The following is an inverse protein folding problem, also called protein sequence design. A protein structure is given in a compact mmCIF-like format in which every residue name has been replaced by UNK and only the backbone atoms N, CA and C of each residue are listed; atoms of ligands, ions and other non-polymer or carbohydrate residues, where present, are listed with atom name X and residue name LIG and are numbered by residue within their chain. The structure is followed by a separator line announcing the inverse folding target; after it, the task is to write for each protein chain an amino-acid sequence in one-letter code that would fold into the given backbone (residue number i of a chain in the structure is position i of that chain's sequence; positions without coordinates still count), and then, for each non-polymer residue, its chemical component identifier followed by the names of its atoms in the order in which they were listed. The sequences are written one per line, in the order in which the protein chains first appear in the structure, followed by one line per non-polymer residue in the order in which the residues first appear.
data_IF_374780029708
#
_entry.id   IF_374780029708
#
_cell.length_a   1.000
_cell.length_b   1.000
_cell.length_c   1.000
_cell.angle_alpha   90.00
_cell.angle_beta   90.00
_cell.angle_gamma   90.00
#
_symmetry.space_group_name_H-M   'P 1'
#
loop_
_entity.id
_entity.type
_entity.pdbx_description
1 polymer ?
#
# COMPACT_ATOMS: atom_id res chain seq x y z
N UNK A 1 0.18 1.94 19.09
CA UNK A 1 0.30 2.30 17.31
C UNK A 1 0.23 3.64 17.95
N UNK A 2 0.65 4.76 17.65
CA UNK A 2 0.84 5.86 17.43
C UNK A 2 0.87 6.27 16.11
N UNK A 3 -0.26 6.93 15.51
CA UNK A 3 -0.86 7.27 14.70
C UNK A 3 0.02 8.95 14.35
N UNK A 4 0.58 9.76 13.45
CA UNK A 4 0.77 10.89 13.53
C UNK A 4 -0.34 12.02 12.93
N UNK A 5 -1.06 12.94 13.98
CA UNK A 5 -1.60 14.32 13.87
C UNK A 5 -0.72 14.99 13.21
N UNK A 6 -1.95 16.62 13.05
CA UNK A 6 -1.00 17.22 12.56
C UNK A 6 0.36 18.24 13.13
N UNK A 7 0.07 17.67 14.78
CA UNK A 7 1.17 18.60 15.31
C UNK A 7 2.63 17.73 15.62
N UNK A 8 2.30 16.02 15.31
CA UNK A 8 3.52 15.47 14.94
C UNK A 8 4.13 15.60 13.91
N UNK A 9 3.91 15.94 12.78
CA UNK A 9 4.01 15.92 11.45
C UNK A 9 4.88 17.72 11.31
N UNK A 10 5.06 18.48 12.27
CA UNK A 10 5.46 19.31 12.59
C UNK A 10 6.95 19.21 13.51
N UNK A 11 6.51 17.59 13.81
CA UNK A 11 7.60 17.34 14.97
C UNK A 11 8.95 16.28 13.82
N UNK A 12 8.43 15.81 13.05
CA UNK A 12 8.65 14.94 12.13
C UNK A 12 9.29 15.73 11.02
N UNK A 13 8.91 16.86 10.42
CA UNK A 13 9.28 17.45 9.61
C UNK A 13 9.66 18.66 9.94
N UNK A 14 11.12 19.35 9.44
CA UNK A 14 11.49 20.68 9.54
C UNK A 14 10.82 21.63 9.36
N UNK A 15 10.04 21.64 8.33
CA UNK A 15 8.83 22.46 7.65
C UNK A 15 8.10 21.58 6.60
N UNK A 16 6.40 21.55 7.05
CA UNK A 16 5.75 21.17 6.20
C UNK A 16 5.06 22.30 5.54
N UNK A 17 4.69 22.38 4.35
CA UNK A 17 4.27 23.21 2.86
C UNK A 17 2.98 22.61 3.02
N UNK A 18 1.87 23.81 2.80
CA UNK A 18 0.57 23.57 2.53
C UNK A 18 0.36 24.27 1.31
N UNK A 19 0.90 25.35 0.51
CA UNK A 19 1.00 25.54 -0.77
C UNK A 19 2.20 25.22 -1.43
N UNK A 20 2.00 24.50 -2.69
CA UNK A 20 3.15 24.47 -3.49
C UNK A 20 4.21 25.60 -4.15
N UNK A 21 3.71 26.75 -3.85
CA UNK A 21 4.73 28.19 -4.27
C UNK A 21 5.46 28.26 -3.49
N UNK A 22 5.48 27.73 -1.97
CA UNK A 22 6.86 28.35 -0.51
C UNK A 22 7.35 26.95 -0.81
N UNK A 23 7.24 25.75 -1.28
CA UNK A 23 8.23 24.77 -1.63
C UNK A 23 9.52 25.51 -1.97
N UNK A 24 10.74 25.45 -1.63
CA UNK A 24 11.68 25.71 -2.24
C UNK A 24 12.68 24.16 -2.80
N UNK A 25 11.82 23.39 -3.73
CA UNK A 25 12.05 22.08 -4.02
C UNK A 25 13.61 21.89 -4.82
N UNK A 26 13.84 23.20 -5.79
CA UNK A 26 15.45 22.85 -6.38
C UNK A 26 16.49 23.54 -5.80
N UNK A 27 16.26 24.16 -3.65
CA UNK A 27 16.84 24.12 -3.16
C UNK A 27 17.50 22.79 -2.10
N UNK A 28 16.27 21.58 -2.78
CA UNK A 28 16.47 20.26 -1.42
C UNK A 28 17.48 19.56 -2.25
N UNK A 29 18.43 18.90 -1.48
CA UNK A 29 19.48 18.18 -1.85
C UNK A 29 19.26 16.93 -1.54
N UNK A 30 18.62 16.43 -2.56
CA UNK A 30 17.95 15.15 -3.69
C UNK A 30 18.95 14.56 -4.63
N UNK A 31 19.38 13.28 -5.11
CA UNK A 31 19.91 12.92 -6.13
C UNK A 31 18.78 12.56 -6.77
N UNK A 32 19.29 11.64 -8.41
CA UNK A 32 18.29 12.41 -9.92
C UNK A 32 16.74 11.02 -9.49
N UNK A 33 17.56 9.83 -8.62
CA UNK A 33 16.33 8.98 -8.35
C UNK A 33 15.19 9.48 -7.54
N UNK A 34 15.47 10.02 -6.14
CA UNK A 34 14.68 11.13 -5.24
C UNK A 34 14.03 11.91 -6.10
N UNK A 35 15.06 12.90 -6.84
CA UNK A 35 13.48 13.36 -7.82
C UNK A 35 12.59 12.95 -8.71
N UNK A 36 13.18 12.07 -9.57
CA UNK A 36 12.47 11.32 -10.45
C UNK A 36 10.72 10.73 -9.65
N UNK A 37 11.25 9.92 -8.59
CA UNK A 37 10.41 9.63 -7.27
C UNK A 37 9.65 10.35 -6.83
N UNK A 38 10.00 11.57 -6.74
CA UNK A 38 8.96 12.61 -5.50
C UNK A 38 7.90 12.81 -5.98
N UNK A 39 7.55 12.66 -4.63
CA UNK A 39 6.24 13.14 -4.22
C UNK A 39 5.72 14.64 -4.78
N UNK A 40 6.42 15.53 -4.95
CA UNK A 40 6.38 16.79 -5.37
C UNK A 40 5.91 16.73 -7.05
N UNK A 41 6.33 15.80 -7.71
CA UNK A 41 5.76 15.84 -9.11
C UNK A 41 4.95 15.49 -9.57
N UNK A 42 3.70 15.41 -8.55
CA UNK A 42 2.65 15.50 -8.38
C UNK A 42 2.23 17.19 -9.05
N UNK A 43 2.62 18.21 -8.77
CA UNK A 43 2.50 19.32 -8.76
C UNK A 43 2.35 19.74 -10.11
N UNK A 44 3.23 19.09 -11.05
CA UNK A 44 3.34 19.37 -12.09
C UNK A 44 2.07 19.12 -13.13
N UNK A 45 1.19 18.29 -12.31
CA UNK A 45 0.14 18.07 -12.97
C UNK A 45 -1.11 19.38 -12.49
N UNK A 46 -1.29 19.91 -11.85
CA UNK A 46 -2.35 21.02 -11.50
C UNK A 46 -2.94 20.62 -10.08
N UNK A 47 -4.36 20.92 -10.05
CA UNK A 47 -4.72 20.36 -8.66
C UNK A 47 -5.08 19.52 -8.36
N UNK A 48 -4.15 19.14 -7.33
CA UNK A 48 -4.09 17.95 -6.43
C UNK A 48 -5.36 17.13 -6.50
N UNK A 49 -6.74 17.76 -5.86
CA UNK A 49 -8.00 17.25 -5.46
C UNK A 49 -8.01 16.87 -7.12
N UNK A 50 -8.53 17.29 -7.88
CA UNK A 50 -8.70 17.20 -9.27
C UNK A 50 -7.66 15.77 -10.07
N UNK A 51 -6.65 15.86 -9.66
CA UNK A 51 -5.76 15.37 -10.57
C UNK A 51 -5.52 13.32 -9.53
N UNK A 52 -5.88 13.80 -8.18
CA UNK A 52 -5.57 12.14 -6.90
C UNK A 52 -6.65 12.04 -6.79
N UNK A 53 -7.31 12.85 -5.92
CA UNK A 53 -9.00 12.34 -5.35
C UNK A 53 -10.12 12.14 -6.07
N UNK A 54 -10.34 12.85 -7.51
CA UNK A 54 -11.11 12.83 -8.54
C UNK A 54 -11.76 11.46 -8.92
N UNK A 55 -11.23 10.73 -9.26
CA UNK A 55 -10.31 9.29 -9.55
C UNK A 55 -11.50 7.89 -8.43
N UNK A 56 -11.33 8.75 -7.18
CA UNK A 56 -12.10 7.68 -6.48
C UNK A 56 -13.63 8.27 -6.12
N UNK A 57 -14.40 9.21 -6.93
CA UNK A 57 -15.67 9.52 -7.14
C UNK A 57 -16.50 8.73 -7.38
N UNK A 58 -15.95 7.81 -8.38
CA UNK A 58 -17.21 6.71 -8.75
C UNK A 58 -16.77 5.45 -8.12
N UNK A 59 -15.73 4.92 -8.06
CA UNK A 59 -15.43 3.56 -7.38
C UNK A 59 -14.73 3.25 -5.98
N UNK A 60 -14.88 4.43 -5.66
CA UNK A 60 -14.27 4.60 -3.68
C UNK A 60 -15.47 5.76 -2.90
N UNK A 61 -16.54 5.91 -3.29
CA UNK A 61 -17.19 7.12 -2.81
C UNK A 61 -17.32 7.49 -1.76
N UNK A 62 -16.96 6.23 -0.09
CA UNK A 62 -16.94 6.60 1.04
C UNK A 62 -15.60 7.30 0.92
N UNK A 63 -14.49 6.57 0.99
CA UNK A 63 -13.67 7.50 0.75
C UNK A 63 -13.05 9.00 0.39
N UNK A 64 -13.98 8.90 -0.81
CA UNK A 64 -13.88 10.17 -1.34
C UNK A 64 -14.33 11.44 -0.86
N UNK A 65 -15.47 11.46 0.21
CA UNK A 65 -16.13 12.34 0.98
C UNK A 65 -14.84 12.70 1.67
N UNK A 66 -14.51 11.58 2.39
CA UNK A 66 -13.40 11.97 3.34
C UNK A 66 -12.11 12.67 3.34
N UNK A 67 -11.75 11.94 1.81
CA UNK A 67 -10.34 12.74 1.06
C UNK A 67 -10.35 14.49 0.53
N UNK A 68 -11.87 14.77 0.18
CA UNK A 68 -12.63 15.89 -0.29
C UNK A 68 -12.20 17.14 0.38
N UNK A 69 -12.38 16.47 2.17
CA UNK A 69 -12.00 17.03 3.11
C UNK A 69 -10.84 17.77 3.71
N UNK A 70 -10.05 16.64 3.02
CA UNK A 70 -8.36 16.81 3.56
C UNK A 70 -7.46 18.29 3.08
N UNK A 71 -6.42 17.76 3.62
CA UNK A 71 -5.56 19.18 3.46
C UNK A 71 -4.26 18.51 2.92
N UNK A 72 -3.89 18.57 1.46
CA UNK A 72 -2.62 18.36 0.89
C UNK A 72 -1.41 19.06 1.67
N UNK A 73 -0.65 17.94 1.66
CA UNK A 73 1.04 18.74 2.97
C UNK A 73 1.64 18.08 1.96
N UNK A 74 3.14 18.77 2.08
CA UNK A 74 4.56 18.23 1.66
C UNK A 74 5.43 18.81 2.56
N UNK A 75 5.73 17.89 3.48
CA UNK A 75 6.63 17.67 4.84
C UNK A 75 8.78 17.95 4.14
N UNK A 76 9.23 18.39 4.42
CA UNK A 76 10.82 18.84 4.05
C UNK A 76 11.37 18.51 5.64
N UNK A 77 12.29 17.41 5.91
CA UNK A 77 13.14 17.37 6.74
C UNK A 77 14.84 17.38 6.04
N UNK A 78 15.28 18.54 6.73
CA UNK A 78 16.40 19.18 5.97
C UNK A 78 17.62 17.85 6.85
N UNK A 79 18.74 17.72 6.24
CA UNK A 79 19.92 16.85 6.20
C UNK A 79 20.61 17.93 7.06
N UNK A 80 21.37 17.65 8.58
CA UNK A 80 22.22 18.02 9.42
C UNK A 80 23.53 17.69 8.95
N UNK A 81 23.54 16.72 8.40
CA UNK A 81 24.88 16.23 8.51
C UNK A 81 25.76 16.86 7.20
N UNK A 82 25.18 17.23 6.10
CA UNK A 82 25.62 17.81 5.39
C UNK A 82 25.71 16.52 3.54
N UNK A 83 26.29 16.44 2.82
CA UNK A 83 26.38 15.02 2.04
C UNK A 83 27.50 14.07 2.37
N UNK A 84 27.42 12.28 1.89
CA UNK A 84 25.96 12.50 1.25
C UNK A 84 25.05 12.18 1.46
N UNK A 85 24.18 12.99 3.06
CA UNK A 85 22.84 12.77 3.58
C UNK A 85 22.19 13.57 3.15
N UNK A 86 21.06 13.12 2.51
CA UNK A 86 19.94 14.07 1.88
C UNK A 86 18.62 14.24 2.19
N UNK A 87 18.29 14.99 1.56
CA UNK A 87 16.84 15.57 2.32
C UNK A 87 15.88 14.87 2.75
N UNK A 88 14.70 14.68 3.76
CA UNK A 88 13.69 13.57 3.69
C UNK A 88 12.63 14.27 3.13
N UNK A 89 11.18 14.04 2.13
CA UNK A 89 10.89 14.57 1.56
C UNK A 89 9.62 13.56 1.61
N UNK A 90 8.11 13.92 1.69
CA UNK A 90 6.99 13.30 2.01
C UNK A 90 5.44 14.14 1.66
N UNK A 91 5.33 13.61 0.79
CA UNK A 91 3.77 14.19 0.26
C UNK A 91 3.06 13.04 0.71
N UNK A 92 1.77 13.90 1.41
CA UNK A 92 0.74 13.58 2.41
C UNK A 92 -0.60 14.22 2.04
N UNK A 93 -1.71 13.34 2.76
CA UNK A 93 -3.02 14.17 2.74
C UNK A 93 -3.46 14.12 4.41
N UNK A 94 -3.41 15.28 5.12
CA UNK A 94 -4.39 15.36 6.42
C UNK A 94 -6.22 14.83 6.64
N UNK A 95 -6.13 14.17 7.13
CA UNK A 95 -7.97 13.92 7.02
C UNK A 95 -8.04 13.13 8.34
N UNK A 96 -9.20 14.36 8.67
CA UNK A 96 -9.69 13.97 10.43
C UNK A 96 -8.44 14.32 11.72
N UNK A 97 -7.79 14.80 11.01
CA UNK A 97 -6.33 14.89 12.01
C UNK A 97 -5.65 13.71 11.88
N UNK A 98 -5.64 13.25 11.15
CA UNK A 98 -4.23 11.83 10.85
C UNK A 98 -3.72 12.28 9.43
N UNK A 99 -2.37 12.10 9.28
CA UNK A 99 -1.62 11.95 7.98
C UNK A 99 -1.52 10.78 7.52
N UNK A 100 -1.52 10.99 6.28
CA UNK A 100 -1.54 9.85 5.48
C UNK A 100 -0.43 10.27 4.17
N UNK A 101 0.26 9.07 3.82
CA UNK A 101 1.51 9.76 2.84
C UNK A 101 1.13 8.80 1.05
N UNK A 102 1.23 9.51 0.13
CA UNK A 102 1.34 9.12 -1.08
C UNK A 102 2.35 9.20 -1.93
N UNK A 103 2.74 8.11 -2.15
CA UNK A 103 4.08 7.91 -2.82
C UNK A 103 3.74 8.14 -4.72
N UNK A 104 4.47 9.40 -4.99
CA UNK A 104 4.53 9.52 -6.47
C UNK A 104 5.70 8.35 -7.37
N UNK A 105 5.09 7.89 -8.48
CA UNK A 105 5.87 6.79 -9.76
C UNK A 105 5.40 7.59 -10.82
N UNK A 106 6.67 7.81 -11.57
CA UNK A 106 6.19 7.79 -13.42
C UNK A 106 5.23 6.91 -14.13
N UNK A 107 5.90 6.06 -13.08
CA UNK A 107 4.54 4.38 -14.02
C UNK A 107 3.55 4.04 -14.12
N UNK A 108 3.13 4.90 -13.06
CA UNK A 108 1.52 4.74 -12.66
C UNK A 108 0.24 4.14 -13.63
N UNK A 109 0.67 5.36 -14.52
CA UNK A 109 -0.46 4.61 -15.67
C UNK A 109 -0.07 3.64 -16.64
N UNK A 110 0.79 2.43 -16.31
CA UNK A 110 1.55 1.34 -16.76
C UNK A 110 0.11 0.20 -15.96
N UNK A 111 -0.67 -0.09 -16.17
CA UNK A 111 -1.77 -1.18 -15.72
C UNK A 111 -1.42 -2.34 -16.52
N UNK A 112 -0.55 -2.68 -17.44
CA UNK A 112 0.04 -3.99 -17.56
C UNK A 112 0.99 -4.54 -16.94
N UNK A 113 1.33 -3.67 -15.65
CA UNK A 113 2.75 -4.03 -14.78
C UNK A 113 1.82 -4.67 -13.58
N UNK A 114 0.49 -3.84 -13.55
CA UNK A 114 -0.13 -4.17 -12.48
C UNK A 114 -1.59 -5.50 -12.75
N UNK A 115 -1.38 -6.07 -13.49
CA UNK A 115 -2.72 -7.16 -14.36
C UNK A 115 -3.37 -7.96 -13.40
N UNK A 116 -2.98 -7.89 -12.17
CA UNK A 116 -3.38 -8.61 -10.87
C UNK A 116 -4.29 -7.95 -10.01
N UNK A 117 -4.13 -6.46 -10.09
CA UNK A 117 -4.51 -6.04 -8.99
C UNK A 117 -6.17 -5.05 -9.80
N UNK A 118 -7.37 -5.44 -9.64
CA UNK A 118 -8.30 -5.17 -9.81
C UNK A 118 -8.90 -3.47 -10.43
N UNK A 119 -9.42 -3.08 -11.05
CA UNK A 119 -9.05 -2.18 -12.24
C UNK A 119 -9.73 -1.07 -11.69
N UNK A 120 -10.45 -1.59 -10.65
CA UNK A 120 -10.95 -0.07 -9.97
C UNK A 120 -10.43 0.32 -8.29
N UNK A 121 -9.42 -0.68 -8.28
CA UNK A 121 -8.08 -0.33 -7.50
C UNK A 121 -7.59 0.51 -8.04
N UNK A 122 -6.85 0.19 -9.07
CA UNK A 122 -5.98 0.77 -10.22
C UNK A 122 -6.13 2.22 -10.59
N UNK A 123 -7.65 2.13 -10.87
CA UNK A 123 -8.43 3.32 -11.26
C UNK A 123 -8.41 4.30 -10.30
N UNK A 124 -8.70 3.94 -8.75
CA UNK A 124 -8.58 5.21 -7.65
C UNK A 124 -7.67 5.37 -6.82
N UNK A 125 -6.88 4.20 -6.12
CA UNK A 125 -5.49 4.35 -5.44
C UNK A 125 -4.46 5.07 -6.12
N UNK A 126 -4.35 3.45 -7.04
CA UNK A 126 -2.86 3.11 -7.15
C UNK A 126 -3.02 4.13 -8.90
N UNK A 127 -3.62 4.97 -9.82
CA UNK A 127 -3.99 5.63 -10.83
C UNK A 127 -2.89 6.35 -10.93
N UNK A 128 -2.09 6.93 -9.91
CA UNK A 128 -0.87 8.08 -10.25
C UNK A 128 -0.83 7.98 -9.24
N UNK A 129 -0.21 6.81 -8.43
CA UNK A 129 0.02 6.51 -7.31
C UNK A 129 0.60 5.10 -6.83
N UNK A 130 2.19 5.03 -6.26
CA UNK A 130 2.89 3.84 -6.33
C UNK A 130 1.69 3.18 -4.91
N UNK A 131 2.07 4.04 -4.09
CA UNK A 131 1.52 3.57 -2.77
C UNK A 131 1.40 4.40 -1.84
N UNK A 132 -0.36 4.08 -1.11
CA UNK A 132 -0.54 4.89 0.10
C UNK A 132 -0.06 4.40 1.43
N UNK A 133 -0.45 4.89 2.47
CA UNK A 133 -0.50 4.58 3.90
C UNK A 133 -0.59 4.79 4.80
N UNK A 134 -0.97 4.92 5.87
CA UNK A 134 -1.35 5.62 7.40
C UNK A 134 0.18 6.21 7.88
N UNK A 135 0.46 7.53 8.45
CA UNK A 135 1.64 7.87 8.65
C UNK A 135 2.09 7.57 10.13
N UNK A 136 2.46 6.69 10.23
CA UNK A 136 3.16 6.44 11.62
C UNK A 136 4.23 7.10 12.14
N UNK A 137 4.55 6.92 14.17
CA UNK A 137 5.95 7.46 14.21
C UNK A 137 7.28 6.88 14.32
N UNK A 138 5.88 5.19 13.56
CA UNK A 138 7.77 4.40 13.58
C UNK A 138 8.08 4.74 11.48
N UNK A 139 9.32 4.37 11.48
CA UNK A 139 9.90 4.28 10.04
C UNK A 139 8.59 3.54 9.33
N UNK A 140 8.30 3.79 8.03
CA UNK A 140 7.77 2.98 7.03
C UNK A 140 8.37 1.43 6.76
N UNK A 141 7.40 0.76 6.98
CA UNK A 141 7.68 -0.71 6.44
C UNK A 141 7.98 -0.82 5.38
N UNK A 142 9.25 -1.21 4.87
CA UNK A 142 8.98 -1.02 3.62
C UNK A 142 8.43 -2.60 1.84
N UNK A 143 7.90 -3.37 3.48
CA UNK A 143 7.20 -4.92 3.16
C UNK A 143 5.28 -4.17 2.76
N UNK A 144 5.34 -3.39 4.02
CA UNK A 144 3.58 -3.92 3.90
C UNK A 144 3.15 -2.19 3.69
N UNK A 145 2.03 -2.22 3.41
CA UNK A 145 1.14 -1.09 3.31
C UNK A 145 -0.52 -0.87 4.15
N UNK A 146 -0.52 -0.15 4.90
CA UNK A 146 -1.97 -0.36 5.61
C UNK A 146 -3.20 0.28 4.69
N UNK A 147 -2.48 0.62 3.07
CA UNK A 147 -3.48 1.15 1.97
C UNK A 147 -2.99 0.38 0.86
N UNK A 148 -3.90 0.55 0.20
CA UNK A 148 -3.27 -0.01 -1.22
C UNK A 148 -2.21 0.25 -2.18
N UNK A 149 -1.19 -0.64 -2.42
CA UNK A 149 -0.05 -0.76 -2.91
C UNK A 149 0.67 -1.53 -3.47
N UNK A 150 1.22 -0.61 -4.87
CA UNK A 150 2.35 -1.89 -5.90
C UNK A 150 3.60 -2.25 -5.22
N UNK A 151 3.54 -2.11 -4.31
CA UNK A 151 4.78 -2.97 -3.93
C UNK A 151 5.12 -4.39 -3.93
N UNK A 152 3.53 -4.78 -3.74
CA UNK A 152 3.43 -6.43 -4.25
C UNK A 152 3.97 -7.54 -3.43
N UNK A 153 4.64 -7.21 -2.33
CA UNK A 153 5.62 -8.21 -1.38
C UNK A 153 4.86 -9.34 -1.70
N UNK A 154 6.01 -10.52 -1.59
CA UNK A 154 5.26 -11.89 -2.01
C UNK A 154 4.83 -12.61 -0.57
N UNK A 155 3.73 -13.00 -0.93
CA UNK A 155 3.31 -13.76 0.98
C UNK A 155 4.02 -13.98 1.64
N UNK A 156 5.44 -14.64 1.49
CA UNK A 156 6.23 -15.51 2.45
C UNK A 156 7.05 -14.61 3.20
N UNK A 157 7.22 -13.02 2.20
CA UNK A 157 7.99 -12.02 2.81
C UNK A 157 7.10 -11.30 4.15
N UNK A 158 5.74 -11.79 4.59
CA UNK A 158 5.14 -11.01 5.36
C UNK A 158 4.36 -12.12 6.09
N UNK A 159 4.33 -13.27 6.07
CA UNK A 159 3.83 -14.37 7.17
C UNK A 159 4.61 -14.95 7.76
N UNK A 160 5.01 -14.80 8.79
CA UNK A 160 6.27 -15.21 9.69
C UNK A 160 5.71 -17.02 9.95
N UNK A 161 7.21 -17.77 9.71
CA UNK A 161 7.39 -18.66 9.54
C UNK A 161 6.60 -19.73 8.08
N UNK A 162 6.30 -19.17 7.30
CA UNK A 162 5.59 -19.45 5.77
C UNK A 162 6.83 -20.66 5.41
N UNK A 163 7.87 -20.25 5.31
CA UNK A 163 9.59 -21.04 4.71
C UNK A 163 10.25 -21.86 5.78
N UNK A 164 10.84 -22.38 5.24
CA UNK A 164 11.92 -23.08 5.97
C UNK A 164 13.19 -22.09 6.09
N UNK A 165 14.65 -22.78 6.53
CA UNK A 165 15.66 -22.31 6.84
C UNK A 165 16.04 -21.80 5.36
N UNK A 166 15.93 -22.55 4.65
CA UNK A 166 16.62 -22.12 2.43
C UNK A 166 15.73 -21.56 2.07
N UNK A 167 14.49 -20.82 2.47
CA UNK A 167 13.63 -20.29 1.33
C UNK A 167 12.76 -20.58 0.90
N UNK A 168 12.69 -22.03 1.20
CA UNK A 168 11.40 -22.58 0.86
C UNK A 168 10.16 -23.03 1.35
N UNK A 169 9.24 -22.08 0.78
CA UNK A 169 7.53 -22.72 1.41
C UNK A 169 7.39 -23.72 2.12
N UNK A 170 7.28 -24.21 3.26
CA UNK A 170 6.83 -24.96 4.03
C UNK A 170 5.54 -26.10 2.95
N UNK A 171 5.97 -27.32 3.40
CA UNK A 171 4.56 -28.35 2.83
C UNK A 171 3.22 -27.82 2.88
N UNK A 172 2.98 -27.79 4.46
CA UNK A 172 1.50 -28.02 4.23
C UNK A 172 1.19 -26.20 4.10
N UNK A 173 1.80 -25.26 3.27
CA UNK A 173 1.32 -24.08 2.74
C UNK A 173 0.98 -24.36 1.32
N UNK A 174 2.32 -25.00 0.96
CA UNK A 174 1.94 -25.24 -0.48
C UNK A 174 0.78 -26.46 -1.23
N UNK A 175 0.81 -27.57 0.11
CA UNK A 175 -0.19 -28.19 -0.12
C UNK A 175 -1.83 -27.57 -0.16
N UNK A 176 -1.58 -26.98 0.84
CA UNK A 176 -2.88 -26.21 1.17
C UNK A 176 -3.81 -25.04 -0.41
N UNK A 177 -2.48 -24.62 -0.52
CA UNK A 177 -2.32 -23.22 -1.67
C UNK A 177 -2.73 -23.89 -3.09
N UNK A 178 -2.36 -24.95 -3.54
CA UNK A 178 -2.32 -25.44 -4.65
C UNK A 178 -3.36 -26.67 -4.63
N UNK A 179 -4.11 -26.99 -3.65
CA UNK A 179 -4.92 -27.52 -3.69
C UNK A 179 -6.27 -26.49 -3.80
N UNK A 180 -6.39 -25.48 -3.28
CA UNK A 180 -7.32 -24.53 -2.92
C UNK A 180 -7.77 -24.01 -4.30
N UNK A 181 -6.56 -23.69 -4.72
CA UNK A 181 -6.45 -22.93 -6.41
C UNK A 181 -6.28 -23.88 -7.46
N UNK A 182 -6.19 -24.81 -7.39
CA UNK A 182 -5.69 -25.89 -8.52
C UNK A 182 -4.71 -25.44 -9.42
N UNK A 183 -3.74 -25.26 -8.76
CA UNK A 183 -2.72 -24.30 -9.95
C UNK A 183 -1.14 -24.61 -9.22
N UNK A 184 -0.10 -24.81 -9.91
CA UNK A 184 1.03 -24.63 -8.74
C UNK A 184 1.84 -23.84 -7.85
N UNK A 185 2.11 -23.87 -6.97
CA UNK A 185 2.38 -22.62 -6.02
C UNK A 185 3.64 -22.23 -6.28
N UNK A 186 4.28 -20.94 -6.30
CA UNK A 186 5.52 -20.26 -6.33
C UNK A 186 6.14 -20.70 -4.81
N UNK A 187 7.18 -21.63 -4.74
CA UNK A 187 7.64 -21.71 -3.54
C UNK A 187 8.97 -21.48 -2.89
N UNK A 188 9.33 -21.12 -3.99
CA UNK A 188 10.85 -20.31 -3.88
C UNK A 188 11.58 -19.01 -4.66
N UNK A 189 12.27 -17.64 -4.35
CA UNK A 189 12.04 -16.80 -4.80
C UNK A 189 13.54 -16.27 -6.05
N UNK A 190 14.71 -16.65 -4.98
CA UNK A 190 16.33 -17.25 -5.14
C UNK A 190 16.84 -17.58 -6.24
N UNK A 191 15.93 -18.70 -6.49
CA UNK A 191 16.46 -19.88 -7.76
C UNK A 191 15.80 -19.68 -9.23
N UNK A 192 15.97 -20.45 -10.01
CA UNK A 192 15.54 -19.99 -11.44
C UNK A 192 14.41 -20.74 -11.51
N UNK A 193 14.19 -21.68 -10.64
CA UNK A 193 13.46 -23.51 -10.78
C UNK A 193 11.58 -23.08 -10.52
N UNK A 194 11.90 -21.98 -10.39
CA UNK A 194 10.01 -21.20 -9.88
C UNK A 194 9.67 -20.32 -10.23
N UNK A 195 10.53 -19.73 -11.57
CA UNK A 195 10.06 -18.21 -12.28
C UNK A 195 9.20 -18.43 -13.25
N UNK A 196 8.59 -19.44 -13.84
CA UNK A 196 7.95 -19.41 -14.94
C UNK A 196 6.40 -19.29 -14.19
N UNK A 197 6.07 -18.17 -14.64
CA UNK A 197 4.93 -17.50 -14.24
C UNK A 197 3.31 -17.89 -15.16
N UNK A 198 3.54 -19.04 -15.75
CA UNK A 198 2.59 -19.77 -16.43
C UNK A 198 2.49 -20.93 -15.62
N UNK A 199 3.12 -21.72 -15.17
CA UNK A 199 3.52 -22.75 -14.23
C UNK A 199 2.82 -22.39 -12.48
N UNK A 200 4.02 -21.31 -12.40
CA UNK A 200 3.16 -20.93 -10.70
C UNK A 200 2.34 -19.76 -10.55
N UNK A 201 2.08 -19.84 -9.59
CA UNK A 201 1.29 -18.73 -9.11
C UNK A 201 1.60 -18.37 -8.37
N UNK A 202 1.65 -16.96 -7.61
CA UNK A 202 1.86 -16.26 -6.51
C UNK A 202 1.18 -15.36 -6.17
N UNK A 203 0.58 -15.21 -4.64
CA UNK A 203 0.05 -14.24 -3.79
C UNK A 203 0.75 -12.94 -3.68
N UNK A 204 0.40 -11.34 -4.12
CA UNK A 204 1.48 -10.23 -3.65
C UNK A 204 0.53 -9.30 -2.72
N UNK A 205 1.29 -8.96 -1.84
CA UNK A 205 0.00 -8.09 -0.58
C UNK A 205 -0.06 -6.55 -1.25
N UNK A 206 -1.40 -6.56 -1.05
CA UNK A 206 -2.30 -5.36 -1.64
C UNK A 206 -2.17 -4.37 -0.68
N UNK A 207 -2.69 -4.95 -0.05
CA UNK A 207 -2.21 -4.09 1.83
C UNK A 207 -2.23 -5.15 2.92
N UNK A 208 -1.76 -4.29 4.24
CA UNK A 208 -1.68 -4.95 5.61
C UNK A 208 -2.11 -4.22 6.20
N UNK A 209 -3.44 -4.50 7.47
CA UNK A 209 -3.74 -3.81 8.02
C UNK A 209 -3.16 -3.51 9.69
N UNK A 210 -1.96 -4.43 10.04
CA UNK A 210 -1.17 -4.38 10.82
C UNK A 210 -0.16 -3.05 11.00
N UNK A 211 -0.14 -2.58 11.89
CA UNK A 211 0.25 -1.44 12.24
C UNK A 211 2.12 -1.75 11.69
N UNK A 212 2.98 -0.40 11.11
CA UNK A 212 4.04 -1.20 10.44
C UNK A 212 5.04 -1.49 11.13
N UNK A 213 5.40 -1.99 12.68
CA UNK A 213 6.25 -2.80 13.55
C UNK A 213 5.38 -3.75 13.75
N UNK A 214 4.10 -4.04 13.38
CA UNK A 214 3.61 -5.67 14.12
C UNK A 214 3.72 -6.76 13.13
N UNK A 215 3.71 -7.72 13.73
CA UNK A 215 4.09 -8.91 12.26
C UNK A 215 3.35 -10.25 13.62
N UNK A 216 2.61 -9.63 14.39
CA UNK A 216 1.67 -10.74 15.12
C UNK A 216 0.33 -11.36 14.18
N UNK A 217 0.34 -12.35 14.95
CA UNK A 217 -1.06 -12.97 14.19
C UNK A 217 -2.20 -12.60 14.56
N UNK A 218 -2.53 -10.86 13.84
CA UNK A 218 -3.77 -10.07 13.56
C UNK A 218 -3.84 -9.86 12.41
N UNK A 219 -5.11 -8.86 12.03
CA UNK A 219 -5.50 -7.89 11.54
C UNK A 219 -5.72 -9.32 10.07
N UNK A 220 -5.91 -8.37 8.87
CA UNK A 220 -5.99 -8.56 7.93
C UNK A 220 -5.17 -8.45 7.10
N UNK A 221 -4.78 -9.47 5.89
CA UNK A 221 -3.80 -9.47 4.41
C UNK A 221 -4.49 -9.48 3.32
N UNK A 222 -4.44 -8.42 2.46
CA UNK A 222 -5.19 -8.64 1.57
C UNK A 222 -4.53 -8.97 0.30
N UNK A 223 -4.25 -9.94 -0.86
CA UNK A 223 -3.30 -10.23 -1.39
C UNK A 223 -4.18 -10.11 -2.89
N UNK A 224 -3.25 -10.16 -4.05
CA UNK A 224 -3.59 -10.13 -5.54
C UNK A 224 -2.76 -11.23 -6.10
N UNK A 225 -3.52 -12.21 -6.98
CA UNK A 225 -2.75 -13.46 -7.31
C UNK A 225 -2.57 -13.34 -8.67
N UNK A 226 -1.49 -13.78 -9.23
CA UNK A 226 -1.34 -14.11 -10.61
C UNK A 226 -1.67 -14.77 -11.47
N UNK A 227 -2.70 -16.02 -10.85
CA UNK A 227 -3.30 -17.15 -11.23
C UNK A 227 -4.65 -16.45 -12.23
N UNK A 228 -5.05 -16.86 -13.27
CA UNK A 228 -6.15 -17.02 -14.19
C UNK A 228 -6.42 -15.57 -14.60
N UNK A 229 -5.93 -14.36 -14.39
CA UNK A 229 -6.23 -13.08 -14.84
C UNK A 229 -7.53 -12.66 -14.40
N UNK A 230 -8.03 -13.27 -13.29
CA UNK A 230 -9.16 -12.94 -12.68
C UNK A 230 -9.16 -11.44 -11.99
N UNK A 231 -8.64 -11.02 -11.84
CA UNK A 231 -8.04 -9.80 -10.91
C UNK A 231 -8.49 -10.25 -9.15
N UNK A 232 -8.53 -11.19 -9.28
CA UNK A 232 -9.31 -12.02 -7.97
C UNK A 232 -8.48 -11.36 -6.39
N UNK A 233 -8.98 -10.76 -5.02
CA UNK A 233 -8.23 -10.36 -4.36
C UNK A 233 -8.83 -11.26 -3.35
N UNK A 234 -7.78 -11.82 -2.51
CA UNK A 234 -7.68 -13.03 -0.99
C UNK A 234 -7.67 -12.52 -0.09
N UNK A 235 -8.09 -13.00 0.87
CA UNK A 235 -7.69 -12.34 2.60
C UNK A 235 -7.48 -13.39 2.98
N UNK A 236 -6.58 -13.17 3.95
CA UNK A 236 -6.04 -13.96 5.00
C UNK A 236 -6.11 -13.39 5.92
N UNK A 237 -6.91 -13.39 7.18
CA UNK A 237 -7.12 -13.01 8.56
C UNK A 237 -6.06 -13.73 9.30
N UNK A 238 -5.74 -12.88 10.29
CA UNK A 238 -4.75 -13.23 11.56
C UNK A 238 -3.27 -13.74 11.09
N UNK A 239 -2.85 -13.42 10.02
CA UNK A 239 -1.78 -13.77 9.43
C UNK A 239 -1.67 -15.55 9.34
N UNK A 240 -2.65 -15.41 9.24
CA UNK A 240 -3.11 -17.17 8.94
C UNK A 240 -3.73 -17.77 7.59
N UNK A 241 -2.38 -18.13 6.71
CA UNK A 241 -2.85 -18.50 5.43
C UNK A 241 -3.83 -19.44 5.21
N UNK A 242 -3.54 -20.34 6.22
CA UNK A 242 -4.82 -21.69 5.85
C UNK A 242 -6.39 -21.19 5.98
N UNK A 243 -6.56 -19.94 6.58
CA UNK A 243 -7.96 -19.25 6.25
C UNK A 243 -8.24 -18.62 5.27
N UNK A 244 -7.46 -18.39 4.42
CA UNK A 244 -7.80 -17.68 3.35
C UNK A 244 -8.78 -17.64 2.76
N UNK A 245 -9.74 -16.79 2.56
CA UNK A 245 -10.90 -16.58 1.76
C UNK A 245 -10.71 -15.67 0.69
N UNK A 246 -11.50 -15.87 -0.81
CA UNK A 246 -11.70 -14.98 -1.29
C UNK A 246 -12.56 -13.99 -1.17
N UNK A 247 -12.59 -12.35 -1.41
CA UNK A 247 -12.83 -11.19 -1.30
C UNK A 247 -14.35 -10.66 -2.30
N UNK A 248 -15.41 -10.52 -1.79
CA UNK A 248 -16.48 -10.06 -2.84
C UNK A 248 -16.32 -8.96 -3.12
N UNK A 249 -16.63 -7.87 -4.09
CA UNK A 249 -16.56 -6.81 -4.23
C UNK A 249 -15.32 -6.23 -3.48
N UNK A 250 -13.81 -6.42 -4.13
CA UNK A 250 -12.87 -5.73 -3.27
C UNK A 250 -12.75 -4.09 -3.41
N UNK A 251 -13.24 -3.64 -4.68
CA UNK A 251 -13.48 -2.41 -4.67
C UNK A 251 -13.78 -1.58 -3.12
N UNK A 252 -15.26 -2.28 -2.93
CA UNK A 252 -16.40 -1.84 -1.97
C UNK A 252 -15.92 -2.15 -0.28
N UNK A 253 -15.46 -3.30 -0.65
CA UNK A 253 -14.14 -3.41 0.65
C UNK A 253 -13.76 -2.83 1.19
N UNK A 254 -12.80 -2.13 0.23
CA UNK A 254 -11.16 -1.66 0.57
C UNK A 254 -11.97 0.10 0.65
N UNK A 255 -12.98 0.21 0.03
CA UNK A 255 -13.70 2.15 0.45
C UNK A 255 -14.19 1.82 1.52
N UNK A 256 -15.04 0.94 2.24
CA UNK A 256 -15.72 0.67 3.68
C UNK A 256 -14.26 0.73 4.32
N UNK A 257 -13.23 0.24 4.29
CA UNK A 257 -11.84 0.05 5.30
C UNK A 257 -11.11 1.37 5.49
N UNK A 258 -11.34 1.71 3.87
CA UNK A 258 -10.51 3.30 4.09
C UNK A 258 -11.47 4.36 5.04
N UNK A 259 -12.73 4.36 4.29
CA UNK A 259 -13.16 5.31 5.24
C UNK A 259 -13.28 4.61 6.65
N UNK A 260 -13.22 3.94 7.07
CA UNK A 260 -13.38 3.47 8.38
C UNK A 260 -11.92 4.15 9.36
N UNK A 261 -10.48 4.00 8.28
CA UNK A 261 -9.75 4.31 8.78
C UNK A 261 -9.37 6.09 8.73
N UNK A 262 -10.17 6.94 8.01
CA UNK A 262 -10.33 8.39 7.69
C UNK A 262 -11.31 8.67 8.73
N UNK A 263 -12.49 7.86 8.86
CA UNK A 263 -13.47 8.57 9.83
C UNK A 263 -12.87 8.09 11.63
N UNK A 264 -11.52 7.65 11.50
CA UNK A 264 -10.79 7.25 12.85
C UNK A 264 -12.16 6.72 13.70
N UNK A 265 -12.52 5.64 13.17
CA UNK A 265 -13.72 4.58 13.77
C UNK A 265 -13.11 3.80 14.67
N UNK A 266 -13.34 3.70 16.17
CA UNK A 266 -13.05 2.85 17.13
C UNK A 266 -12.96 1.13 16.60
N UNK A 267 -12.21 0.73 16.97
CA UNK A 267 -12.15 -1.09 16.43
C UNK A 267 -11.68 -1.31 15.18
N UNK A 268 -10.89 -2.44 14.88
CA UNK A 268 -10.50 -3.30 13.51
C UNK A 268 -11.88 -3.27 12.75
N UNK A 269 -11.36 -2.55 11.58
CA UNK A 269 -12.70 -3.24 10.42
C UNK A 269 -12.75 -4.57 9.95
N UNK A 270 -13.82 -5.19 10.26
CA UNK A 270 -14.12 -6.43 10.07
C UNK A 270 -14.08 -6.99 8.29
N UNK A 271 -13.08 -7.25 7.97
CA UNK A 271 -13.39 -7.82 6.35
C UNK A 271 -14.24 -8.97 6.19
N UNK A 272 -14.03 -10.35 6.81
CA UNK A 272 -15.08 -11.29 7.05
C UNK A 272 -16.34 -10.79 6.55
N UNK A 273 -17.14 -9.98 6.52
CA UNK A 273 -18.16 -9.54 5.88
C UNK A 273 -18.12 -9.69 4.52
N UNK A 274 -17.01 -9.42 4.04
CA UNK A 274 -16.77 -9.66 2.69
C UNK A 274 -16.43 -10.96 1.98
N UNK A 275 -15.93 -11.78 3.21
CA UNK A 275 -15.26 -13.00 2.35
C UNK A 275 -16.27 -13.92 2.19
N UNK A 276 -15.44 -14.94 1.26
CA UNK A 276 -16.69 -15.49 0.47
C UNK A 276 -15.44 -17.18 0.30
N UNK A 277 -16.18 -18.59 0.42
CA UNK A 277 -15.01 -19.59 -0.20
C UNK A 277 -15.09 -19.76 -1.69
N UNK A 278 -14.14 -20.16 -1.67
CA UNK A 278 -13.76 -20.76 -3.40
C UNK A 278 -12.79 -21.82 -3.03
#
# INVERSE_FOLDING_TARGET
MKFVNEQELHKLFTTVYYDVNDIPYESLVLNDIRREFNGYNFFQYGDLFEYIIAPFKDTQPLSYKYLMQGRFFYGVEKSTIGPPMRDITELGIIVNDRAYFIYYTPYAKNHKKYSTIPLEILNSWLYRSERWGIMEDTVHNVYKSTLPSTLLMPLHSLIAGFEDKKGYALPKYVDFLEAKFNHSFRQEYDTDDFLDDEKYFELRCLLDTRPNESWDKSGFQLFVSSHNQERNVYLVPQADVLKIKKLSNPAEAIDHYAAHLFGKKEGEFDFMQYAEDF
#
